data_IF_094437157149
#
_entry.id   IF_094437157149
#
_cell.length_a   1.000
_cell.length_b   1.000
_cell.length_c   1.000
_cell.angle_alpha   90.00
_cell.angle_beta   90.00
_cell.angle_gamma   90.00
#
_symmetry.space_group_name_H-M   'P 1'
#
loop_
_entity.id
_entity.type
_entity.pdbx_description
1 polymer ?
#
# COMPACT_ATOMS: atom_id res chain seq x y z
N UNK A 1 -15.98 -23.07 -0.69
CA UNK A 1 -16.39 -22.14 0.03
C UNK A 1 -15.52 -20.87 0.43
N UNK A 2 -14.35 -20.39 -0.28
CA UNK A 2 -13.80 -19.34 -0.19
C UNK A 2 -13.69 -17.50 0.37
N UNK A 3 -14.13 -17.77 2.11
CA UNK A 3 -14.37 -16.43 2.27
C UNK A 3 -13.20 -15.64 1.51
N UNK A 4 -13.33 -14.54 0.35
CA UNK A 4 -12.72 -13.57 0.19
C UNK A 4 -12.93 -12.37 1.39
N UNK A 5 -12.22 -12.28 2.54
CA UNK A 5 -11.97 -11.07 3.47
C UNK A 5 -11.78 -10.19 2.45
N UNK A 6 -12.92 -8.92 2.30
CA UNK A 6 -13.12 -7.53 1.71
C UNK A 6 -12.15 -6.74 2.80
N UNK A 7 -11.04 -6.58 1.82
CA UNK A 7 -10.46 -5.59 2.72
C UNK A 7 -10.84 -4.02 3.01
N UNK A 8 -11.16 -3.33 3.81
CA UNK A 8 -12.29 -2.32 4.17
C UNK A 8 -11.95 -0.74 3.19
N UNK A 9 -10.30 -0.75 2.75
CA UNK A 9 -10.12 0.30 2.18
C UNK A 9 -10.65 0.43 0.50
N UNK A 10 -11.05 -0.92 -0.21
CA UNK A 10 -12.06 -0.93 -1.31
C UNK A 10 -13.04 -0.46 -1.28
N UNK A 11 -14.02 -0.52 -0.40
CA UNK A 11 -15.32 -0.37 -0.22
C UNK A 11 -15.64 0.79 -0.72
N UNK A 12 -15.00 2.16 0.09
CA UNK A 12 -15.49 3.38 0.15
C UNK A 12 -15.12 4.20 -1.58
N UNK A 13 -13.54 3.96 -1.67
CA UNK A 13 -13.43 4.61 -2.41
C UNK A 13 -13.94 4.00 -4.16
N UNK A 14 -14.39 2.75 -4.03
CA UNK A 14 -15.08 2.18 -5.24
C UNK A 14 -16.31 2.80 -5.59
N UNK A 15 -17.27 3.16 -4.43
CA UNK A 15 -18.13 4.11 -4.35
C UNK A 15 -18.69 5.25 -5.19
N UNK A 16 -17.73 6.19 -4.30
CA UNK A 16 -16.90 7.22 -4.75
C UNK A 16 -16.38 7.38 -5.87
N UNK A 17 -15.42 6.19 -6.67
CA UNK A 17 -15.40 6.51 -8.33
C UNK A 17 -16.37 6.17 -9.37
N UNK A 18 -17.42 5.34 -8.55
CA UNK A 18 -18.67 4.99 -9.06
C UNK A 18 -19.71 6.49 -9.19
N UNK A 19 -19.78 7.28 -8.55
CA UNK A 19 -20.77 8.26 -8.34
C UNK A 19 -19.78 9.43 -8.93
N UNK A 20 -18.99 9.74 -8.97
CA UNK A 20 -18.11 11.05 -9.33
C UNK A 20 -17.40 11.10 -10.38
N UNK A 21 -16.73 9.83 -10.66
CA UNK A 21 -15.63 9.00 -11.99
C UNK A 21 -14.92 9.92 -12.26
N UNK A 22 -15.07 10.45 -13.09
CA UNK A 22 -13.11 11.23 -13.20
C UNK A 22 -13.36 12.33 -12.32
N UNK A 23 -14.48 12.84 -11.69
CA UNK A 23 -13.94 13.99 -10.23
C UNK A 23 -13.76 13.48 -8.92
N UNK A 24 -13.62 12.38 -9.06
CA UNK A 24 -12.89 11.83 -7.70
C UNK A 24 -11.56 11.22 -8.35
N UNK A 25 -10.39 11.30 -7.45
CA UNK A 25 -9.22 11.67 -7.99
C UNK A 25 -8.18 10.62 -6.70
N UNK A 26 -8.13 9.57 -6.56
CA UNK A 26 -7.01 8.50 -5.68
C UNK A 26 -5.99 8.41 -5.41
N UNK A 27 -5.55 9.12 -4.74
CA UNK A 27 -4.07 9.10 -3.92
C UNK A 27 -3.66 8.36 -3.25
N UNK A 28 -2.88 7.39 -3.24
CA UNK A 28 -2.80 6.37 -2.68
C UNK A 28 -0.75 6.62 -1.87
N UNK A 29 -0.65 6.00 -0.64
CA UNK A 29 0.82 5.85 -0.52
C UNK A 29 1.44 4.76 -0.36
N UNK A 30 2.79 4.99 -0.96
CA UNK A 30 3.72 3.13 -0.35
C UNK A 30 5.08 3.46 0.15
N UNK A 31 5.43 2.33 0.84
CA UNK A 31 6.20 2.54 1.65
C UNK A 31 7.35 1.58 0.83
N UNK A 32 8.54 1.42 1.45
CA UNK A 32 9.47 0.62 1.00
C UNK A 32 10.57 -0.43 2.48
N UNK A 33 10.65 0.63 3.14
CA UNK A 33 11.57 0.30 4.73
C UNK A 33 11.13 0.92 5.67
N UNK A 34 11.62 0.58 6.73
CA UNK A 34 11.64 1.22 8.13
C UNK A 34 10.28 0.92 9.33
N UNK A 35 10.21 1.10 9.99
CA UNK A 35 9.00 0.85 11.28
C UNK A 35 8.11 1.86 11.09
N UNK A 36 6.90 1.04 11.65
CA UNK A 36 5.68 1.87 11.97
C UNK A 36 5.11 1.58 13.25
N UNK A 37 4.31 2.03 13.51
CA UNK A 37 3.47 1.73 15.05
C UNK A 37 2.30 0.37 14.85
N UNK A 38 1.92 -0.28 14.99
CA UNK A 38 1.35 -1.27 15.04
C UNK A 38 0.99 -1.99 16.74
N UNK A 39 -0.42 -2.39 16.32
CA UNK A 39 -0.77 -3.47 18.12
C UNK A 39 0.07 -4.73 17.91
N UNK A 40 0.88 -4.97 18.96
CA UNK A 40 1.18 -6.67 18.74
C UNK A 40 0.49 -7.56 19.24
N UNK A 41 1.19 -8.58 19.24
CA UNK A 41 0.12 -9.73 20.08
C UNK A 41 -0.26 -9.72 21.69
N UNK A 42 0.35 -8.73 22.18
CA UNK A 42 -0.18 -7.97 23.38
C UNK A 42 -1.43 -6.82 23.47
N UNK A 43 -2.05 -6.92 22.71
CA UNK A 43 -2.69 -5.68 22.17
C UNK A 43 -1.96 -4.38 22.33
N UNK A 44 -0.89 -4.11 22.49
CA UNK A 44 -0.50 -2.99 22.73
C UNK A 44 0.14 -1.94 21.61
N UNK A 45 -0.27 -0.70 21.42
CA UNK A 45 0.35 -0.02 20.37
C UNK A 45 1.34 0.44 20.38
N UNK A 46 2.24 0.51 19.44
CA UNK A 46 3.87 1.01 19.49
C UNK A 46 4.71 0.75 18.23
N UNK A 47 6.05 0.68 18.35
CA UNK A 47 6.68 0.75 17.26
C UNK A 47 7.29 -0.52 17.11
N UNK A 48 6.15 -1.82 16.71
CA UNK A 48 6.21 -3.07 16.50
C UNK A 48 6.64 -3.49 15.42
N UNK A 49 5.89 -2.83 14.31
CA UNK A 49 5.82 -2.89 12.99
C UNK A 49 7.01 -2.50 12.09
N UNK A 50 7.91 -3.52 11.59
CA UNK A 50 9.32 -3.68 10.68
C UNK A 50 8.75 -3.68 9.42
N UNK A 51 8.93 -2.85 8.50
CA UNK A 51 9.45 -3.19 7.09
C UNK A 51 10.33 -3.44 6.67
N UNK A 52 10.40 -4.53 5.87
CA UNK A 52 11.62 -5.12 4.71
C UNK A 52 10.61 -5.40 3.69
N UNK A 53 10.39 -4.85 2.38
CA UNK A 53 10.28 -5.42 0.99
C UNK A 53 11.17 -6.25 0.39
N UNK A 54 11.20 -7.21 0.80
CA UNK A 54 12.27 -8.38 -0.29
C UNK A 54 11.76 -8.95 -1.05
N UNK A 55 10.31 -9.20 -1.27
CA UNK A 55 9.72 -9.77 -2.79
C UNK A 55 10.00 -9.10 -3.66
N UNK A 56 10.98 -9.34 -4.53
CA UNK A 56 10.71 -8.37 -5.73
C UNK A 56 9.73 -8.72 -6.73
N UNK A 57 8.61 -9.41 -6.46
CA UNK A 57 7.78 -9.25 -7.39
C UNK A 57 6.84 -7.75 -6.61
N UNK A 58 6.71 -7.89 -5.36
CA UNK A 58 6.03 -6.89 -5.10
C UNK A 58 5.88 -5.30 -5.68
N UNK A 59 5.15 -4.43 -5.04
CA UNK A 59 5.06 -2.75 -5.88
C UNK A 59 5.66 -2.12 -4.63
N UNK A 60 6.16 -2.63 -3.59
CA UNK A 60 6.94 -1.96 -2.80
C UNK A 60 8.49 -2.22 -3.02
N UNK A 61 9.27 -3.34 -3.35
CA UNK A 61 10.38 -3.64 -3.46
C UNK A 61 10.09 -2.73 -5.04
N UNK A 62 9.46 -2.88 -5.92
CA UNK A 62 10.15 -1.86 -7.10
C UNK A 62 10.20 -0.61 -7.43
N UNK A 63 9.08 -0.14 -6.61
CA UNK A 63 9.28 1.34 -6.03
C UNK A 63 10.29 1.68 -5.19
N UNK A 64 11.09 0.57 -4.25
CA UNK A 64 12.25 0.90 -3.62
C UNK A 64 13.30 0.74 -4.26
N UNK A 65 13.65 0.42 -5.62
CA UNK A 65 14.83 0.88 -6.00
C UNK A 65 14.93 2.04 -6.89
N UNK A 66 13.83 2.86 -6.99
CA UNK A 66 14.12 4.30 -7.13
C UNK A 66 15.01 5.42 -6.53
N UNK A 67 15.84 5.66 -7.14
CA UNK A 67 16.75 6.59 -6.46
C UNK A 67 16.52 7.76 -5.86
N UNK A 68 15.06 7.73 -5.25
CA UNK A 68 14.70 9.36 -4.31
C UNK A 68 14.29 8.57 -3.09
N UNK A 69 14.28 9.46 -2.33
CA UNK A 69 13.86 9.39 -1.05
C UNK A 69 12.34 9.20 -0.68
N UNK A 70 11.40 10.09 -1.83
CA UNK A 70 10.12 10.64 -1.66
C UNK A 70 10.08 10.86 -3.17
N UNK A 71 8.49 10.58 -3.98
CA UNK A 71 8.67 10.87 -5.26
C UNK A 71 7.27 10.87 -5.14
N UNK A 72 6.06 11.32 -6.28
CA UNK A 72 5.07 11.17 -6.88
C UNK A 72 5.39 10.62 -8.24
N UNK A 73 3.85 9.95 -8.49
CA UNK A 73 3.62 9.87 -9.87
C UNK A 73 2.42 9.58 -10.47
N UNK A 74 2.31 10.08 -11.71
CA UNK A 74 0.90 10.07 -12.02
C UNK A 74 0.72 8.73 -12.72
N UNK A 75 -0.16 7.74 -12.74
CA UNK A 75 -0.24 6.11 -12.77
C UNK A 75 -0.80 6.07 -13.87
N UNK A 76 -1.93 7.22 -14.29
CA UNK A 76 -2.89 7.20 -15.98
C UNK A 76 -1.89 7.41 -16.53
N UNK A 77 -0.68 8.55 -16.72
CA UNK A 77 0.50 7.86 -17.42
C UNK A 77 1.30 7.62 -17.96
N UNK A 78 1.25 6.44 -17.17
CA UNK A 78 2.02 5.12 -17.41
C UNK A 78 2.19 4.29 -19.14
N UNK A 79 2.78 4.19 -19.30
CA UNK A 79 2.70 3.87 -21.07
C UNK A 79 3.64 1.99 -21.03
N UNK A 80 3.41 1.71 -22.29
CA UNK A 80 4.40 0.37 -22.55
C UNK A 80 3.82 -0.87 -21.35
N UNK A 81 5.38 -1.72 -21.56
CA UNK A 81 5.12 -2.48 -20.24
C UNK A 81 4.52 -2.00 -19.41
N UNK A 82 4.75 -0.95 -18.43
CA UNK A 82 4.99 -0.58 -17.35
C UNK A 82 3.02 -0.54 -17.01
N UNK A 83 2.31 -0.11 -18.18
CA UNK A 83 1.24 0.01 -17.84
C UNK A 83 0.43 -1.33 -17.74
N UNK A 84 0.75 -1.67 -18.41
CA UNK A 84 0.31 -3.48 -18.58
C UNK A 84 0.67 -4.13 -16.74
N UNK A 85 2.06 -4.03 -16.63
CA UNK A 85 2.68 -4.53 -14.93
C UNK A 85 1.40 -3.53 -13.93
N UNK A 86 1.15 -2.24 -14.27
CA UNK A 86 0.75 -1.80 -13.10
C UNK A 86 -1.11 -2.29 -13.08
N UNK A 87 -1.54 -3.00 -14.21
CA UNK A 87 -3.10 -3.37 -14.54
C UNK A 87 -3.15 -4.92 -14.05
N UNK A 88 -1.86 -5.18 -13.44
CA UNK A 88 -1.80 -6.67 -13.02
C UNK A 88 -1.83 -6.74 -11.83
N UNK A 89 -2.05 -8.01 -11.21
CA UNK A 89 -2.02 -7.91 -9.89
C UNK A 89 -0.72 -8.86 -9.10
N UNK A 90 -0.16 -7.67 -8.20
CA UNK A 90 1.18 -8.22 -7.40
C UNK A 90 0.74 -7.74 -5.78
N UNK A 91 1.96 -8.06 -4.85
CA UNK A 91 1.92 -7.95 -3.42
C UNK A 91 1.95 -6.64 -3.35
N UNK A 92 1.29 -5.98 -2.51
CA UNK A 92 1.63 -4.51 -2.04
C UNK A 92 1.58 -4.85 -0.23
N UNK A 93 2.15 -3.93 0.55
CA UNK A 93 1.93 -3.88 2.27
C UNK A 93 0.75 -3.45 2.43
N UNK A 94 0.24 -4.25 3.44
CA UNK A 94 -1.84 -3.64 3.30
C UNK A 94 -2.05 -2.58 4.37
N UNK A 95 -1.05 -1.94 4.90
CA UNK A 95 -0.88 -0.90 5.91
C UNK A 95 -1.71 -2.06 7.55
N UNK A 96 -1.14 -3.03 7.76
CA UNK A 96 -1.61 -3.86 8.91
C UNK A 96 -1.39 -2.70 10.09
N UNK A 97 -3.24 -2.64 11.38
CA UNK A 97 -3.52 -2.49 11.78
C UNK A 97 -2.71 -3.03 13.32
N UNK A 98 -2.41 -4.51 13.19
CA UNK A 98 -2.34 -5.28 14.21
C UNK A 98 -1.34 -6.16 13.46
N UNK A 99 -0.34 -6.80 14.32
CA UNK A 99 0.46 -7.91 14.03
C UNK A 99 0.30 -8.94 14.54
N UNK A 100 0.33 -10.24 14.00
CA UNK A 100 -0.49 -11.51 14.67
C UNK A 100 -0.38 -12.67 13.13
N UNK A 101 -0.01 -13.79 13.61
CA UNK A 101 0.59 -15.05 12.54
C UNK A 101 -0.72 -15.35 11.36
N UNK A 102 -1.58 -14.92 11.93
CA UNK A 102 -3.10 -15.11 10.84
C UNK A 102 -3.32 -13.72 9.55
N UNK A 103 -2.74 -12.72 10.34
CA UNK A 103 -2.73 -11.53 9.46
C UNK A 103 -2.08 -11.25 8.48
N UNK A 104 -2.11 -10.83 7.64
CA UNK A 104 -1.62 -11.21 6.00
C UNK A 104 -1.03 -9.69 5.95
N UNK A 105 0.07 -9.58 5.86
CA UNK A 105 1.17 -8.43 5.60
C UNK A 105 0.82 -7.46 4.37
N UNK A 106 0.38 -8.35 3.24
CA UNK A 106 0.47 -7.84 1.93
C UNK A 106 -0.82 -8.81 1.13
N UNK A 107 -1.02 -7.60 -0.03
CA UNK A 107 -2.51 -8.33 -0.40
C UNK A 107 -2.02 -8.14 -1.86
N UNK A 108 -2.90 -8.63 -2.81
CA UNK A 108 -2.83 -9.00 -4.32
C UNK A 108 -3.60 -7.19 -5.00
N UNK A 109 -3.04 -6.53 -5.48
CA UNK A 109 -3.58 -5.32 -6.13
C UNK A 109 -3.20 -5.04 -7.50
N UNK A 110 -4.36 -4.41 -8.46
CA UNK A 110 -3.90 -3.70 -9.70
C UNK A 110 -3.41 -2.33 -9.38
N UNK A 111 -2.71 -1.72 -9.19
CA UNK A 111 -2.23 -0.79 -8.44
C UNK A 111 -2.18 0.68 -9.62
N UNK A 112 -2.34 0.24 -10.54
CA UNK A 112 -3.00 0.88 -11.67
C UNK A 112 -4.38 1.54 -12.19
N UNK A 113 -5.11 0.61 -11.27
CA UNK A 113 -7.06 0.30 -11.34
C UNK A 113 -7.03 1.04 -9.54
N UNK A 114 -5.99 0.58 -8.54
CA UNK A 114 -6.31 1.16 -7.30
C UNK A 114 -6.33 2.62 -7.02
N UNK A 115 -5.45 3.07 -7.71
CA UNK A 115 -4.97 4.53 -7.52
C UNK A 115 -4.39 5.56 -8.51
N UNK A 116 -4.98 6.63 -8.75
CA UNK A 116 -4.51 7.82 -10.25
C UNK A 116 -3.10 7.89 -9.91
N UNK A 117 -3.06 8.55 -8.33
CA UNK A 117 -1.14 8.91 -8.52
C UNK A 117 -0.90 8.09 -6.55
N UNK A 118 0.27 8.04 -7.12
CA UNK A 118 1.31 7.49 -5.73
C UNK A 118 2.19 8.47 -5.39
N UNK A 119 1.96 8.12 -4.01
CA UNK A 119 3.03 8.73 -3.20
C UNK A 119 3.90 7.78 -2.82
N UNK A 120 5.24 7.54 -3.04
CA UNK A 120 5.86 6.67 -2.66
C UNK A 120 6.94 7.11 -1.24
N UNK A 121 7.14 6.85 -0.27
CA UNK A 121 8.22 7.01 0.98
C UNK A 121 9.24 6.23 1.15
N UNK A 122 10.03 6.21 1.13
CA UNK A 122 11.28 5.05 0.86
C UNK A 122 11.63 4.51 2.32
N UNK A 123 11.52 5.50 3.07
CA UNK A 123 11.94 4.99 4.41
C UNK A 123 10.80 5.78 5.36
N UNK A 124 10.02 4.86 6.13
CA UNK A 124 9.72 5.43 7.35
C UNK A 124 10.00 5.21 8.60
N UNK A 125 9.16 5.83 9.57
CA UNK A 125 9.46 6.22 11.24
C UNK A 125 7.69 6.18 11.72
N UNK A 126 8.24 5.27 12.88
CA UNK A 126 6.29 4.80 14.29
C UNK A 126 6.29 7.02 14.22
N UNK A 127 5.50 7.01 13.83
CA UNK A 127 4.73 8.13 14.16
C UNK A 127 4.79 8.44 16.00
N UNK A 128 4.61 10.03 16.49
CA UNK A 128 4.57 10.10 17.72
C UNK A 128 3.17 9.96 18.29
N UNK A 129 3.47 9.28 19.49
CA UNK A 129 2.80 8.96 20.37
C UNK A 129 2.88 10.08 21.71
N UNK A 130 1.24 10.91 21.37
CA UNK A 130 1.28 11.86 22.44
C UNK A 130 1.18 10.70 23.86
N UNK A 131 2.44 10.94 25.11
CA UNK A 131 2.31 10.40 26.04
C UNK A 131 1.69 10.68 27.54
#
# INVERSE_FOLDING_TARGET
MSIQRNIPLLLAGKHLAEHYGKRYVSIGTSVYEGRYNVYNSNHEFGPYGTLKSDDPNSYNYTLGQVKNEQFFIDLRKANGVTKIWLNEQHPIFSGITTEGPDIPKTVDISLGKSFDILVQVQKVSPSQLNQ
#
